data_IF_905816031745
#
_entry.id   IF_905816031745
#
_cell.length_a   1.000
_cell.length_b   1.000
_cell.length_c   1.000
_cell.angle_alpha   90.00
_cell.angle_beta   90.00
_cell.angle_gamma   90.00
#
_symmetry.space_group_name_H-M   'P 1'
#
loop_
_entity.id
_entity.type
_entity.pdbx_description
1 polymer ?
#
# COMPACT_ATOMS: atom_id res chain seq x y z
N UNK A 1 4.69 23.33 7.30
CA UNK A 1 5.71 22.76 6.57
C UNK A 1 5.86 21.48 7.12
N UNK A 2 5.68 21.30 8.39
CA UNK A 2 5.87 20.25 9.17
C UNK A 2 5.17 19.01 8.78
N UNK A 3 4.01 18.88 7.97
CA UNK A 3 3.78 17.55 7.58
C UNK A 3 4.44 17.00 6.13
N UNK A 4 5.13 17.99 5.38
CA UNK A 4 5.47 17.43 4.26
C UNK A 4 7.48 17.20 4.72
N UNK A 5 8.09 17.85 6.03
CA UNK A 5 9.36 17.32 6.62
C UNK A 5 9.13 16.32 6.99
N UNK A 6 7.39 15.66 7.32
CA UNK A 6 7.56 14.12 8.28
C UNK A 6 7.20 13.41 7.16
N UNK A 7 6.40 13.47 6.23
CA UNK A 7 6.17 12.68 4.97
C UNK A 7 7.85 12.39 4.14
N UNK A 8 8.51 13.20 3.93
CA UNK A 8 10.00 12.87 3.45
C UNK A 8 10.79 12.20 4.53
N UNK A 9 11.24 12.72 6.01
CA UNK A 9 11.87 12.25 6.83
C UNK A 9 11.60 10.62 7.52
N UNK A 10 10.15 10.35 7.28
CA UNK A 10 9.75 9.36 7.77
C UNK A 10 10.25 8.01 6.33
N UNK A 11 9.62 8.75 5.04
CA UNK A 11 9.70 8.25 4.07
C UNK A 11 11.24 7.56 3.79
N UNK A 12 12.42 8.61 4.04
CA UNK A 12 13.45 8.48 3.82
C UNK A 12 14.18 7.59 5.09
N UNK A 13 13.80 7.35 6.16
CA UNK A 13 14.30 6.84 7.44
C UNK A 13 13.91 4.92 6.93
N UNK A 14 12.55 4.93 7.12
CA UNK A 14 12.16 3.72 6.62
C UNK A 14 12.70 3.31 5.36
N UNK A 15 13.03 3.66 4.02
CA UNK A 15 13.77 3.42 2.99
C UNK A 15 15.54 2.98 3.55
N UNK A 16 16.02 4.18 4.46
CA UNK A 16 17.69 3.57 4.71
C UNK A 16 17.76 2.37 6.08
N UNK A 17 16.54 2.05 6.55
CA UNK A 17 16.04 1.04 7.48
C UNK A 17 15.99 -0.12 6.67
N UNK A 18 15.64 0.10 5.22
CA UNK A 18 15.88 -1.03 4.52
C UNK A 18 17.42 -1.80 4.10
N UNK A 19 17.51 -0.76 3.62
CA UNK A 19 19.12 -1.00 3.53
C UNK A 19 19.91 -1.36 4.15
N UNK A 20 19.69 -1.28 5.76
CA UNK A 20 20.47 -1.86 6.54
C UNK A 20 19.85 -3.26 7.26
N UNK A 21 18.97 -3.94 6.29
CA UNK A 21 18.30 -5.20 6.48
C UNK A 21 16.89 -5.44 6.72
N UNK A 22 16.13 -4.62 6.99
CA UNK A 22 14.57 -4.66 7.29
C UNK A 22 13.93 -5.06 5.78
N UNK A 23 14.25 -6.40 5.06
CA UNK A 23 14.16 -6.73 4.12
C UNK A 23 12.34 -6.29 3.56
N UNK A 24 11.15 -5.61 4.47
CA UNK A 24 9.43 -6.01 4.06
C UNK A 24 10.15 -3.89 3.98
N UNK A 25 11.20 -3.27 4.17
CA UNK A 25 11.25 -2.05 3.97
C UNK A 25 11.85 -1.40 2.79
N UNK A 26 12.85 -2.43 2.26
CA UNK A 26 13.52 -2.62 0.97
C UNK A 26 12.44 -1.43 -0.38
N UNK A 27 11.05 -1.83 0.02
CA UNK A 27 10.50 -1.74 -0.69
C UNK A 27 9.79 -0.63 -0.81
N UNK A 28 10.21 0.76 -1.89
CA UNK A 28 9.70 1.74 -1.78
C UNK A 28 8.46 2.41 -1.48
N UNK A 29 6.95 1.36 -2.24
CA UNK A 29 5.94 1.35 -1.58
C UNK A 29 5.53 1.22 -0.14
N UNK A 30 6.41 0.46 0.50
CA UNK A 30 5.91 -0.02 2.07
C UNK A 30 6.73 1.39 2.99
N UNK A 31 7.70 1.95 2.53
CA UNK A 31 8.11 2.72 2.84
C UNK A 31 7.23 4.33 3.13
N UNK A 32 6.94 4.48 1.64
CA UNK A 32 5.44 5.51 1.18
C UNK A 32 4.38 5.90 1.89
N UNK A 33 3.78 4.27 2.14
CA UNK A 33 3.01 4.12 2.83
C UNK A 33 3.18 4.73 4.48
N UNK A 34 4.18 4.16 4.99
CA UNK A 34 4.94 4.39 6.50
C UNK A 34 4.57 6.26 6.71
N UNK A 35 5.83 6.68 5.57
CA UNK A 35 5.81 8.10 5.83
C UNK A 35 4.46 8.79 5.87
N UNK A 36 3.14 8.18 4.29
CA UNK A 36 2.20 8.76 4.43
C UNK A 36 0.96 8.93 5.94
N UNK A 37 1.49 7.31 6.23
CA UNK A 37 0.39 7.43 7.46
C UNK A 37 1.09 8.12 9.03
N UNK A 38 2.24 8.04 8.97
CA UNK A 38 2.80 9.19 9.87
C UNK A 38 2.23 10.47 9.72
N UNK A 39 2.84 11.19 8.62
CA UNK A 39 2.26 12.25 7.80
C UNK A 39 0.61 12.78 8.34
N UNK A 40 -0.41 11.91 8.14
CA UNK A 40 -1.60 11.74 8.27
C UNK A 40 -2.19 11.39 9.31
N UNK A 41 -0.86 11.11 10.41
CA UNK A 41 -1.10 10.63 11.97
C UNK A 41 -1.08 12.15 12.46
N UNK A 42 -0.33 13.01 11.77
CA UNK A 42 0.47 14.38 12.10
C UNK A 42 -0.76 15.03 11.97
N UNK A 43 -1.19 15.33 10.94
CA UNK A 43 -2.54 16.19 10.82
C UNK A 43 -3.71 15.97 11.38
N UNK A 44 -3.69 14.83 11.73
CA UNK A 44 -5.20 14.30 12.03
C UNK A 44 -5.07 14.71 13.47
N UNK A 45 -3.54 14.77 13.87
CA UNK A 45 -3.62 14.93 15.32
C UNK A 45 -4.02 16.94 15.54
N UNK A 46 -3.45 17.54 14.47
CA UNK A 46 -3.89 18.96 14.32
C UNK A 46 -5.01 19.05 14.49
N UNK A 47 -6.42 18.65 14.13
CA UNK A 47 -7.74 18.65 14.46
C UNK A 47 -8.29 18.48 15.96
N UNK A 48 -7.57 18.24 16.42
CA UNK A 48 -8.14 17.42 17.97
C UNK A 48 -7.49 17.95 18.79
N UNK A 49 -5.95 18.96 18.96
CA UNK A 49 -4.97 18.79 19.57
C UNK A 49 -4.18 20.34 18.67
N UNK A 50 -3.87 21.70 19.81
CA UNK A 50 -3.26 22.73 19.14
C UNK A 50 -4.07 23.65 18.38
N UNK A 51 -4.30 23.25 17.39
CA UNK A 51 -4.51 23.98 15.86
C UNK A 51 -5.95 23.76 15.82
N UNK A 52 -6.76 23.51 16.20
CA UNK A 52 -8.34 22.80 16.11
C UNK A 52 -8.79 24.33 15.34
N UNK A 53 -8.80 25.38 16.59
CA UNK A 53 -9.09 26.63 16.13
C UNK A 53 -9.11 27.29 14.70
N UNK A 54 -7.73 26.92 14.37
CA UNK A 54 -7.04 27.44 13.07
C UNK A 54 -7.62 26.82 12.20
N UNK A 55 -8.35 25.68 12.48
CA UNK A 55 -8.44 24.83 11.55
C UNK A 55 -9.89 24.85 10.82
N UNK A 56 -10.65 24.57 11.90
CA UNK A 56 -12.20 25.87 11.90
C UNK A 56 -12.49 26.62 11.11
N UNK A 57 -11.15 27.84 11.49
CA UNK A 57 -11.67 28.83 10.88
C UNK A 57 -11.37 29.04 9.06
N UNK A 58 -10.59 27.78 8.79
CA UNK A 58 -10.51 27.79 7.57
C UNK A 58 -11.69 27.36 6.62
N UNK A 59 -12.59 26.54 7.25
CA UNK A 59 -13.98 26.15 6.49
C UNK A 59 -14.62 27.23 6.37
N UNK A 60 -15.17 27.26 4.79
CA UNK A 60 -15.91 28.49 3.97
C UNK A 60 -17.02 28.28 5.11
N UNK A 61 -17.98 29.83 5.41
CA UNK A 61 -18.57 30.15 6.15
C UNK A 61 -20.11 29.40 5.34
N UNK A 62 -19.99 29.70 3.80
CA UNK A 62 -21.57 28.46 3.13
C UNK A 62 -21.43 27.09 4.06
N UNK A 63 -20.50 26.83 4.55
CA UNK A 63 -20.40 25.42 5.03
C UNK A 63 -21.13 24.79 6.56
N UNK A 64 -22.19 24.34 6.49
CA UNK A 64 -22.45 24.30 8.14
C UNK A 64 -21.75 23.75 9.11
N UNK A 65 -22.01 23.58 10.51
CA UNK A 65 -20.98 23.14 11.63
C UNK A 65 -19.95 22.74 11.22
N UNK A 66 -19.26 23.91 11.41
CA UNK A 66 -17.11 23.41 10.98
C UNK A 66 -16.61 22.77 11.78
N UNK A 67 -17.11 22.77 13.35
CA UNK A 67 -16.35 22.24 14.28
C UNK A 67 -16.89 20.58 14.07
N UNK A 68 -17.74 20.01 13.84
CA UNK A 68 -18.40 19.17 13.40
C UNK A 68 -17.30 18.26 12.12
N UNK A 69 -17.43 19.07 10.73
CA UNK A 69 -16.42 18.50 9.88
C UNK A 69 -14.83 18.45 9.70
N UNK A 70 -14.72 19.68 11.28
CA UNK A 70 -13.10 19.56 11.08
C UNK A 70 -13.06 18.00 11.95
N UNK A 71 -14.02 17.59 12.95
CA UNK A 71 -13.97 16.35 13.67
C UNK A 71 -13.65 15.18 12.95
N UNK A 72 -15.18 15.19 12.23
CA UNK A 72 -15.26 14.01 11.14
C UNK A 72 -14.23 14.48 10.13
N UNK A 73 -13.68 15.04 10.00
CA UNK A 73 -12.28 14.76 8.26
C UNK A 73 -11.00 14.25 9.16
N UNK A 74 -10.72 15.36 10.54
CA UNK A 74 -9.90 14.11 11.93
C UNK A 74 -10.07 12.97 11.57
N UNK A 75 -11.23 12.69 12.10
CA UNK A 75 -11.24 10.73 12.38
C UNK A 75 -11.19 10.09 11.45
N UNK A 76 -11.77 10.63 10.50
CA UNK A 76 -11.38 9.97 8.85
C UNK A 76 -10.03 9.81 8.33
N UNK A 77 -8.95 11.34 8.46
CA UNK A 77 -7.87 11.11 8.30
C UNK A 77 -6.74 10.00 9.32
N UNK A 78 -6.63 9.94 10.39
CA UNK A 78 -6.69 8.93 11.26
C UNK A 78 -6.57 7.50 10.85
N UNK A 79 -8.17 7.32 10.79
CA UNK A 79 -8.08 5.97 10.46
C UNK A 79 -8.06 5.50 9.22
N UNK A 80 -7.89 6.31 7.71
CA UNK A 80 -6.76 6.55 7.26
C UNK A 80 -5.35 5.91 7.14
N UNK A 81 -4.85 7.02 7.89
CA UNK A 81 -4.03 6.79 8.28
C UNK A 81 -3.28 5.44 8.95
N UNK A 82 -3.75 4.91 10.08
CA UNK A 82 -3.64 3.56 10.17
C UNK A 82 -4.17 2.03 9.40
N UNK A 83 -5.13 2.61 8.46
CA UNK A 83 -5.38 1.72 6.88
C UNK A 83 -4.40 1.88 6.01
N UNK A 84 -3.56 2.49 6.03
CA UNK A 84 -2.37 2.91 5.52
C UNK A 84 -1.12 1.58 5.08
N UNK A 85 -1.15 1.29 7.16
CA UNK A 85 -0.25 0.48 7.56
C UNK A 85 -0.22 -1.07 6.96
N UNK A 86 -1.98 -1.37 6.88
CA UNK A 86 -2.44 -2.68 6.30
C UNK A 86 -1.78 -2.79 5.01
N UNK A 87 -1.83 -3.95 4.10
CA UNK A 87 -1.88 -3.81 2.71
C UNK A 87 -3.19 -4.57 2.49
N UNK A 88 -4.15 -5.27 3.42
CA UNK A 88 -5.41 -5.11 2.25
C UNK A 88 -6.54 -3.75 3.14
N UNK A 89 -5.73 -2.85 3.21
CA UNK A 89 -7.30 -1.86 3.43
C UNK A 89 -6.38 -0.76 2.80
N UNK A 90 -5.00 -0.04 2.47
CA UNK A 90 -3.83 0.59 1.93
C UNK A 90 -4.36 1.23 0.77
N UNK A 91 -5.27 0.27 -0.33
CA UNK A 91 -5.54 0.75 -1.46
C UNK A 91 -7.26 2.14 -1.01
N UNK A 92 -7.73 1.13 -0.04
CA UNK A 92 -8.99 1.78 0.25
C UNK A 92 -8.66 3.12 0.78
N UNK A 93 -7.74 3.08 1.85
CA UNK A 93 -7.43 4.79 2.54
C UNK A 93 -6.86 5.32 1.69
N UNK A 94 -6.04 5.02 0.62
CA UNK A 94 -5.04 5.80 -0.30
C UNK A 94 -6.62 6.53 -1.02
N UNK A 95 -7.55 5.74 -1.58
CA UNK A 95 -8.58 6.53 -2.34
C UNK A 95 -9.22 7.66 -1.50
N UNK A 96 -9.35 7.25 -0.43
CA UNK A 96 -9.95 8.20 0.66
C UNK A 96 -9.58 9.53 1.13
N UNK A 97 -7.94 9.03 1.47
CA UNK A 97 -7.32 10.06 1.82
C UNK A 97 -7.16 10.78 0.01
N UNK A 98 -7.17 10.55 -1.01
CA UNK A 98 -6.78 11.21 -2.33
C UNK A 98 -8.14 12.19 -2.35
N UNK A 99 -9.30 11.57 -2.21
CA UNK A 99 -10.86 12.48 -2.38
C UNK A 99 -10.79 13.82 -1.37
N UNK A 100 -10.41 13.44 0.27
CA UNK A 100 -10.26 14.26 1.05
C UNK A 100 -9.46 15.24 0.62
N UNK A 101 -8.10 15.19 0.20
CA UNK A 101 -7.39 16.15 -0.24
C UNK A 101 -8.53 17.14 -1.53
N UNK A 102 -8.43 16.05 -2.46
CA UNK A 102 -9.17 17.13 -3.47
C UNK A 102 -10.45 17.81 -2.89
N UNK A 103 -11.43 17.52 -2.22
CA UNK A 103 -12.23 18.13 -1.20
C UNK A 103 -11.99 19.23 -0.26
N UNK A 104 -10.81 18.82 0.11
CA UNK A 104 -10.65 19.88 1.02
C UNK A 104 -9.44 21.24 0.88
N UNK A 105 -9.21 21.19 -0.82
CA UNK A 105 -8.72 22.12 -1.70
C UNK A 105 -9.58 23.81 -1.52
N UNK A 106 -11.33 23.57 -1.81
CA UNK A 106 -11.89 25.08 -1.58
C UNK A 106 -11.14 25.80 -0.46
N UNK A 107 -11.29 24.84 1.26
CA UNK A 107 -10.67 25.14 2.03
C UNK A 107 -9.65 26.16 2.31
N UNK A 108 -8.55 25.22 1.54
CA UNK A 108 -7.41 26.03 1.41
C UNK A 108 -7.38 26.75 0.84
N UNK A 109 -7.75 27.00 -0.59
CA UNK A 109 -8.22 28.42 -1.09
C UNK A 109 -8.59 29.41 -0.03
N UNK A 110 -9.92 29.07 0.11
CA UNK A 110 -10.40 30.24 1.28
C UNK A 110 -9.10 30.63 2.13
N UNK A 111 -8.75 29.37 2.67
CA UNK A 111 -7.53 29.85 4.08
C UNK A 111 -6.61 30.70 3.34
N UNK A 112 -5.88 30.84 2.16
CA UNK A 112 -4.92 31.40 1.75
C UNK A 112 -5.40 32.88 1.34
N UNK A 113 -6.50 33.22 1.08
CA UNK A 113 -7.33 34.46 0.70
C UNK A 113 -6.95 35.50 2.08
N UNK A 114 -6.39 34.92 3.26
CA UNK A 114 -6.36 36.44 4.25
C UNK A 114 -4.94 36.38 4.19
N UNK A 115 -4.83 37.42 5.28
CA UNK A 115 -3.68 37.95 5.79
C UNK A 115 -2.48 36.68 6.19
N UNK A 116 -1.67 35.75 5.27
CA UNK A 116 -0.68 34.44 5.51
C UNK A 116 0.10 35.24 5.85
N UNK A 117 1.51 34.05 6.50
CA UNK A 117 2.61 34.14 6.22
C UNK A 117 2.91 33.53 4.57
N UNK A 118 4.00 33.88 4.33
CA UNK A 118 4.71 33.37 2.33
C UNK A 118 4.32 31.69 2.82
N UNK A 119 4.62 30.93 3.48
CA UNK A 119 4.08 29.51 3.46
C UNK A 119 3.09 29.15 3.10
N UNK A 120 2.04 30.07 3.92
CA UNK A 120 0.64 29.79 4.18
C UNK A 120 0.20 30.62 2.62
N UNK A 121 0.74 30.99 2.29
CA UNK A 121 0.11 31.76 0.81
C UNK A 121 -0.57 30.24 -0.68
N UNK A 122 -1.42 30.62 -1.52
CA UNK A 122 -1.77 29.82 -2.21
C UNK A 122 -0.91 28.98 -2.95
N UNK A 123 0.39 29.37 -3.46
CA UNK A 123 1.52 28.77 -4.33
C UNK A 123 2.11 27.36 -3.34
N UNK A 124 2.88 27.82 -2.35
CA UNK A 124 2.89 26.81 -1.38
C UNK A 124 2.18 25.77 -1.07
N UNK A 125 1.14 26.09 -0.71
CA UNK A 125 -0.38 25.39 -0.19
C UNK A 125 -0.62 24.11 -1.17
N UNK A 126 -1.18 24.96 -2.19
CA UNK A 126 -0.76 24.27 -3.79
C UNK A 126 0.02 23.02 -3.78
N UNK A 127 1.46 23.68 -4.00
CA UNK A 127 2.35 22.48 -3.79
C UNK A 127 2.72 21.55 -3.26
N UNK A 128 2.69 21.80 -2.00
CA UNK A 128 2.21 20.88 -0.88
C UNK A 128 1.21 19.69 -1.01
N UNK A 129 0.27 20.19 -1.81
CA UNK A 129 -1.14 19.47 -1.75
C UNK A 129 -0.81 18.37 -2.93
N UNK A 130 -0.18 19.01 -3.73
CA UNK A 130 -0.04 18.52 -4.91
C UNK A 130 0.73 17.38 -5.03
N UNK A 131 1.62 17.58 -4.49
CA UNK A 131 2.75 16.60 -3.51
C UNK A 131 2.08 14.97 -2.82
N UNK A 132 1.04 15.72 -2.04
CA UNK A 132 0.69 14.22 -1.27
C UNK A 132 -0.35 13.94 -2.10
N UNK A 133 -0.97 14.51 -2.94
CA UNK A 133 -2.31 14.10 -3.75
C UNK A 133 -1.34 12.97 -4.59
N UNK A 134 0.01 13.23 -5.07
CA UNK A 134 0.71 12.25 -5.93
C UNK A 134 1.39 10.93 -5.53
N UNK A 135 1.46 11.75 -3.77
CA UNK A 135 2.09 10.13 -3.16
C UNK A 135 0.65 9.04 -2.49
N UNK A 136 -0.09 9.74 -2.32
CA UNK A 136 -1.32 9.32 -2.12
C UNK A 136 -2.02 8.57 -3.45
N UNK A 137 -2.16 9.01 -4.37
CA UNK A 137 -2.24 8.09 -5.90
C UNK A 137 -1.30 7.28 -6.07
N UNK A 138 -0.25 7.12 -6.33
CA UNK A 138 1.26 6.54 -6.06
C UNK A 138 0.54 5.27 -5.52
N UNK A 139 0.16 5.06 -3.98
CA UNK A 139 -0.09 3.94 -3.39
C UNK A 139 -1.28 3.68 -3.80
N UNK A 140 -2.11 4.05 -4.05
CA UNK A 140 -3.39 3.91 -4.78
C UNK A 140 -2.97 2.83 -6.24
N UNK A 141 -2.45 3.30 -7.24
CA UNK A 141 -2.44 3.04 -8.42
C UNK A 141 -1.05 1.69 -8.10
N UNK A 142 0.22 1.75 -7.32
CA UNK A 142 1.43 0.60 -7.24
C UNK A 142 0.58 -0.10 -6.34
N UNK A 143 -0.83 0.02 -5.45
CA UNK A 143 -0.69 -0.97 -4.75
C UNK A 143 -1.23 -2.06 -5.42
N UNK A 144 -1.05 -3.55 -5.67
CA UNK A 144 -1.72 -4.46 -6.01
C UNK A 144 -2.65 -5.17 -5.00
N UNK A 145 -4.18 -5.75 -4.23
CA UNK A 145 -3.82 -6.36 -3.45
C UNK A 145 -3.57 -8.06 -3.71
N UNK A 146 -3.33 -8.36 -2.77
CA UNK A 146 -2.89 -9.95 -2.44
C UNK A 146 -3.94 -10.90 -3.74
N UNK A 147 -5.05 -10.95 -3.51
CA UNK A 147 -6.44 -11.21 -4.06
C UNK A 147 -6.36 -11.77 -5.36
N UNK A 148 -5.44 -10.26 -5.88
CA UNK A 148 -4.56 -10.60 -7.66
C UNK A 148 -4.16 -11.52 -8.03
N UNK A 149 -3.70 -12.62 -6.90
CA UNK A 149 -2.73 -13.63 -7.31
C UNK A 149 -3.77 -14.89 -7.24
N UNK A 150 -4.70 -14.84 -8.64
CA UNK A 150 -5.03 -16.46 -8.82
C UNK A 150 -4.07 -17.22 -8.68
N UNK A 151 -3.57 -18.55 -7.89
CA UNK A 151 -3.08 -19.38 -7.64
C UNK A 151 -3.30 -19.90 -9.39
N UNK A 152 -2.30 -20.16 -9.78
CA UNK A 152 -1.91 -20.87 -11.39
C UNK A 152 -2.69 -22.23 -11.23
N UNK A 153 -3.97 -22.00 -11.80
CA UNK A 153 -4.42 -23.29 -11.96
C UNK A 153 -3.44 -23.85 -12.14
N UNK A 154 -3.51 -25.87 -11.26
CA UNK A 154 -2.38 -26.27 -11.49
C UNK A 154 -3.27 -27.16 -12.84
N UNK A 155 -1.65 -27.70 -13.80
CA UNK A 155 -2.16 -27.69 -15.13
C UNK A 155 -3.21 -29.33 -14.79
N UNK A 156 -4.57 -29.35 -15.91
CA UNK A 156 -5.72 -30.01 -15.84
C UNK A 156 -4.72 -31.57 -15.85
N UNK A 157 -3.68 -31.49 -16.45
CA UNK A 157 -3.15 -32.94 -16.63
C UNK A 157 -1.64 -32.73 -16.18
N UNK A 158 -0.77 -33.04 -15.09
CA UNK A 158 0.28 -33.35 -14.69
C UNK A 158 0.79 -33.84 -16.06
N UNK A 159 2.29 -33.11 -16.57
CA UNK A 159 2.84 -34.17 -17.31
C UNK A 159 3.64 -35.38 -16.92
N UNK A 160 3.32 -36.59 -17.61
CA UNK A 160 3.75 -38.05 -17.65
C UNK A 160 5.23 -38.01 -16.66
N UNK A 161 5.36 -38.65 -15.60
CA UNK A 161 6.32 -38.63 -15.39
C UNK A 161 7.88 -39.32 -16.14
N UNK A 162 8.62 -38.40 -16.37
CA UNK A 162 9.82 -38.70 -17.18
C UNK A 162 10.44 -39.89 -16.63
N UNK A 163 10.73 -40.88 -17.27
CA UNK A 163 11.11 -42.38 -16.93
C UNK A 163 12.00 -42.18 -16.67
N UNK A 164 12.41 -42.61 -15.47
CA UNK A 164 13.80 -42.58 -15.02
C UNK A 164 15.28 -43.04 -15.83
N UNK A 165 16.28 -41.92 -15.92
CA UNK A 165 17.53 -42.88 -16.73
C UNK A 165 18.07 -43.61 -15.90
N UNK A 166 17.84 -44.90 -16.14
CA UNK A 166 18.55 -46.18 -15.59
C UNK A 166 17.58 -47.23 -15.75
N UNK A 167 16.14 -46.88 -16.33
CA UNK A 167 15.68 -48.44 -16.57
C UNK A 167 16.11 -49.27 -17.48
N UNK A 168 17.11 -49.44 -17.89
CA UNK A 168 17.96 -50.19 -18.96
C UNK A 168 17.22 -51.53 -18.78
N UNK A 169 16.75 -51.75 -20.15
CA UNK A 169 15.73 -53.29 -20.17
C UNK A 169 16.45 -54.46 -19.70
N UNK A 170 16.79 -55.25 -18.37
CA UNK A 170 16.77 -56.58 -17.73
C UNK A 170 16.63 -57.25 -19.64
N UNK A 171 17.67 -57.86 -19.69
CA UNK A 171 17.63 -59.00 -20.82
C UNK A 171 16.83 -59.95 -20.27
N UNK A 172 15.66 -60.38 -20.92
CA UNK A 172 14.62 -61.57 -20.56
C UNK A 172 15.57 -62.81 -20.94
N UNK A 173 15.76 -63.58 -19.56
CA UNK A 173 16.31 -64.53 -19.64
C UNK A 173 15.84 -65.97 -20.25
N UNK A 174 16.63 -66.58 -21.65
CA UNK A 174 15.85 -67.69 -22.22
C UNK A 174 14.66 -68.63 -21.28
N UNK A 175 14.09 -68.89 -21.52
CA UNK A 175 13.11 -70.38 -20.77
C UNK A 175 13.23 -71.36 -21.50
N UNK A 176 14.82 -71.91 -20.60
CA UNK A 176 14.66 -73.39 -21.04
C UNK A 176 13.78 -74.31 -21.00
N UNK A 177 13.28 -74.88 -21.75
CA UNK A 177 11.89 -75.33 -22.11
C UNK A 177 12.95 -77.14 -21.53
N UNK A 178 13.13 -77.47 -20.42
CA UNK A 178 13.04 -79.04 -20.21
C UNK A 178 12.00 -80.17 -20.69
N UNK A 179 12.25 -80.66 -22.30
CA UNK A 179 11.82 -81.85 -22.38
C UNK A 179 12.08 -82.85 -21.63
N UNK A 180 10.49 -82.95 -20.78
CA UNK A 180 10.26 -84.26 -20.20
C UNK A 180 10.94 -85.62 -20.90
N UNK A 181 11.50 -86.46 -20.51
CA UNK A 181 11.82 -87.74 -22.03
C UNK A 181 10.74 -88.68 -21.06
N UNK A 182 9.56 -88.78 -21.51
CA UNK A 182 8.63 -90.24 -21.02
C UNK A 182 9.23 -91.60 -22.08
N UNK A 183 9.83 -92.20 -20.79
CA UNK A 183 10.31 -93.53 -21.75
C UNK A 183 9.19 -94.60 -20.74
N UNK A 184 8.33 -94.96 -21.47
CA UNK A 184 7.55 -96.65 -21.46
C UNK A 184 8.76 -97.56 -21.10
N UNK A 185 8.49 -98.32 -19.60
CA UNK A 185 8.54 -99.98 -19.54
C UNK A 185 7.12 -100.29 -18.92
#
# INVERSE_FOLDING_TARGET
>A
MEPLLTLVAVTGLLLLAGTLGIMRLRRPAAALRGGLAAMFTLTAGAHFVGMREEIVAMVPPALPAPGLLVTLTGIAELACALGLLWQRTARASAAVLSTMLVVMFPANVYAASGDVSWWDELGPRTVIQAVFLTATVTVLIRHRPAAARTPAKPPLNPPAPRPSPGQGRRPRRPVIRTRAREDSS
#
